data_IF_310239705459
#
_entry.id   IF_310239705459
#
_cell.length_a   1.000
_cell.length_b   1.000
_cell.length_c   1.000
_cell.angle_alpha   90.00
_cell.angle_beta   90.00
_cell.angle_gamma   90.00
#
_symmetry.space_group_name_H-M   'P 1'
#
loop_
_entity.id
_entity.type
_entity.pdbx_description
1 polymer ?
#
# COMPACT_ATOMS: atom_id res chain seq x y z
N UNK A 1 -0.68 -8.96 -18.24
CA UNK A 1 -0.99 -9.06 -16.97
C UNK A 1 -2.76 -8.34 -16.74
N UNK A 2 -3.42 -8.71 -16.01
CA UNK A 2 -4.21 -8.42 -15.33
C UNK A 2 -4.05 -7.86 -14.19
N UNK A 3 -4.94 -6.60 -14.22
CA UNK A 3 -5.38 -5.50 -13.21
C UNK A 3 -6.65 -5.83 -12.59
N UNK A 4 -6.52 -5.84 -11.24
CA UNK A 4 -7.35 -5.33 -10.52
C UNK A 4 -7.57 -3.94 -10.16
N UNK A 5 -8.66 -3.50 -9.38
CA UNK A 5 -9.34 -1.99 -9.13
C UNK A 5 -9.67 -2.25 -7.56
N UNK A 6 -8.76 -0.95 -6.83
CA UNK A 6 -8.47 -1.25 -5.11
C UNK A 6 -9.12 0.30 -4.93
N UNK A 7 -9.59 0.21 -3.39
CA UNK A 7 -9.75 1.36 -2.95
C UNK A 7 -9.39 1.16 -1.43
N UNK A 8 -8.64 2.36 -1.15
CA UNK A 8 -8.00 2.28 0.05
C UNK A 8 -9.06 3.10 1.00
N UNK A 9 -8.97 2.18 2.38
CA UNK A 9 -9.80 2.68 3.13
C UNK A 9 -8.91 3.16 4.73
N UNK A 10 -8.87 4.28 5.42
CA UNK A 10 -8.05 4.73 6.29
C UNK A 10 -7.06 5.38 5.66
N UNK A 11 -6.29 5.76 6.98
CA UNK A 11 -5.16 6.16 7.02
C UNK A 11 -4.98 7.91 6.04
N UNK A 12 -3.94 8.02 5.12
CA UNK A 12 -3.88 9.36 4.82
C UNK A 12 -4.73 9.60 3.17
N UNK A 13 -5.29 8.12 2.84
CA UNK A 13 -5.44 7.97 1.59
C UNK A 13 -6.77 8.01 1.68
N UNK A 14 -7.64 7.90 2.64
CA UNK A 14 -8.57 7.14 2.38
C UNK A 14 -10.00 7.53 1.10
N UNK A 15 -10.51 6.73 0.98
CA UNK A 15 -11.17 6.79 -0.43
C UNK A 15 -10.82 6.94 -1.95
N UNK A 16 -9.29 6.82 -1.67
CA UNK A 16 -8.49 6.62 -3.77
C UNK A 16 -8.49 5.72 -3.32
N UNK A 17 -8.79 5.16 -5.19
CA UNK A 17 -8.52 4.31 -5.87
C UNK A 17 -7.89 4.14 -6.48
N UNK A 18 -6.90 3.15 -6.64
CA UNK A 18 -5.93 2.63 -7.90
C UNK A 18 -6.24 1.27 -8.47
N UNK A 19 -5.48 1.52 -9.52
CA UNK A 19 -5.45 -0.34 -10.11
C UNK A 19 -3.84 -0.67 -10.03
N UNK A 20 -4.32 -2.00 -9.49
CA UNK A 20 -2.76 -3.17 -9.17
C UNK A 20 -2.65 -4.36 -9.79
N UNK A 21 -1.88 -4.93 -9.80
CA UNK A 21 -1.62 -6.20 -10.64
C UNK A 21 -2.33 -6.99 -9.80
N UNK A 22 -2.67 -8.00 -10.52
CA UNK A 22 -4.27 -9.13 -9.52
C UNK A 22 -3.64 -9.84 -8.91
N UNK A 23 -3.77 -10.60 -7.68
CA UNK A 23 -3.58 -10.94 -6.55
C UNK A 23 -2.39 -9.99 -5.55
N UNK A 24 -2.27 -8.63 -5.83
CA UNK A 24 -1.75 -7.70 -4.62
C UNK A 24 -2.68 -7.59 -3.68
N UNK A 25 -1.84 -8.22 -2.28
CA UNK A 25 -2.82 -7.89 -1.12
C UNK A 25 -2.39 -7.12 0.06
N UNK A 26 -0.99 -6.47 -0.44
CA UNK A 26 -0.61 -5.21 0.12
C UNK A 26 0.25 -4.76 -0.38
N UNK A 27 -0.56 -2.82 -0.42
CA UNK A 27 0.36 -1.78 -0.29
C UNK A 27 0.81 -0.97 -0.11
N UNK A 28 2.02 -0.60 -0.55
CA UNK A 28 3.07 0.13 0.57
C UNK A 28 2.76 1.43 -0.43
N UNK A 29 1.96 2.95 0.19
CA UNK A 29 1.96 3.77 -0.50
C UNK A 29 2.65 5.14 0.45
N UNK A 30 3.19 6.06 0.01
CA UNK A 30 3.79 7.17 0.20
C UNK A 30 3.19 8.16 1.65
N UNK A 31 3.61 7.69 2.69
CA UNK A 31 2.47 8.64 3.66
C UNK A 31 3.17 10.29 3.84
N UNK A 32 2.51 10.70 4.49
CA UNK A 32 2.88 12.25 5.05
C UNK A 32 3.84 12.53 5.80
N UNK A 33 3.83 11.02 6.42
CA UNK A 33 5.18 11.25 7.80
C UNK A 33 6.82 11.19 6.91
N UNK A 34 7.28 11.58 6.97
CA UNK A 34 8.63 11.75 6.30
C UNK A 34 9.75 10.66 6.64
N UNK A 35 9.82 9.83 6.07
CA UNK A 35 10.60 8.84 5.81
C UNK A 35 9.75 6.90 5.92
N UNK A 36 8.54 7.54 6.29
CA UNK A 36 7.37 6.05 6.39
C UNK A 36 6.43 5.86 5.49
N UNK A 37 6.78 4.55 5.18
CA UNK A 37 5.59 4.19 4.16
C UNK A 37 3.83 3.87 4.66
N UNK A 38 2.62 4.20 4.28
CA UNK A 38 1.18 3.41 4.76
C UNK A 38 1.31 2.50 4.20
N UNK A 39 0.82 1.05 5.51
CA UNK A 39 0.70 0.05 4.84
C UNK A 39 -0.83 -0.23 4.47
N UNK A 40 -1.50 -0.60 3.62
CA UNK A 40 -2.44 -1.02 3.02
C UNK A 40 -3.14 -2.63 3.21
N UNK A 41 -3.71 -3.32 3.53
CA UNK A 41 -3.67 -4.84 3.52
C UNK A 41 -5.31 -4.86 3.20
N UNK A 42 -5.54 -6.23 2.08
CA UNK A 42 -7.03 -6.40 1.84
C UNK A 42 -7.31 -6.98 2.88
N UNK A 43 -8.47 -6.73 2.91
CA UNK A 43 -9.80 -7.36 4.15
C UNK A 43 -10.36 -8.29 3.56
N UNK A 44 -10.43 -8.73 2.52
CA UNK A 44 -11.62 -9.80 1.65
C UNK A 44 -12.55 -9.11 1.41
N UNK A 45 -12.34 -7.80 1.56
CA UNK A 45 -14.03 -7.15 1.51
C UNK A 45 -13.72 -6.63 -0.23
N UNK A 46 -15.26 -6.23 -1.10
CA UNK A 46 -15.10 -5.40 -1.84
C UNK A 46 -15.72 -4.44 -2.03
N UNK A 47 -15.38 -3.51 -2.31
CA UNK A 47 -16.79 -2.04 -2.55
C UNK A 47 -17.16 -1.93 -3.68
N UNK A 48 -18.21 -1.41 -4.18
CA UNK A 48 -19.01 -1.01 -5.71
C UNK A 48 -18.26 0.75 -4.94
N UNK A 49 -17.78 1.26 -6.64
CA UNK A 49 -17.23 2.77 -6.97
C UNK A 49 -17.98 2.98 -7.60
N UNK A 50 -18.74 4.44 -7.16
CA UNK A 50 -19.13 5.28 -8.15
C UNK A 50 -18.53 5.30 -9.50
N UNK A 51 -18.94 5.57 -10.60
CA UNK A 51 -18.52 5.37 -12.39
C UNK A 51 -17.58 4.13 -12.24
N UNK A 52 -17.26 2.98 -11.66
CA UNK A 52 -16.73 1.86 -12.10
C UNK A 52 -17.85 0.45 -12.17
N UNK A 53 -17.89 -0.27 -12.87
CA UNK A 53 -18.85 -1.28 -13.20
C UNK A 53 -18.32 -2.64 -12.38
N UNK A 54 -16.99 -2.44 -12.25
CA UNK A 54 -16.27 -3.72 -11.29
C UNK A 54 -16.10 -3.07 -10.04
N UNK A 55 -15.95 -4.47 -8.97
CA UNK A 55 -15.97 -4.43 -7.59
C UNK A 55 -14.77 -3.95 -7.13
N UNK A 56 -14.23 -3.18 -6.69
CA UNK A 56 -12.75 -2.71 -6.32
C UNK A 56 -12.40 -3.30 -4.70
N UNK A 57 -11.01 -4.22 -4.73
CA UNK A 57 -10.98 -4.87 -3.88
C UNK A 57 -10.72 -4.09 -2.44
N UNK A 58 -11.16 -4.02 -1.35
CA UNK A 58 -10.84 -2.99 0.14
C UNK A 58 -9.53 -3.39 0.68
N UNK A 59 -8.40 -2.52 0.58
CA UNK A 59 -7.52 -2.51 1.39
C UNK A 59 -7.69 -1.44 2.24
N UNK A 60 -7.38 -1.93 3.65
CA UNK A 60 -7.66 -1.16 5.16
C UNK A 60 -6.32 -0.88 5.42
N UNK A 61 -6.13 0.65 6.06
CA UNK A 61 -4.73 1.13 6.75
C UNK A 61 -4.66 0.01 8.06
N UNK A 62 -3.32 -0.46 7.46
CA UNK A 62 -3.24 -1.68 8.93
C UNK A 62 -1.63 -1.27 9.61
N UNK A 63 -1.27 0.28 9.49
CA UNK A 63 -0.36 0.86 10.09
C UNK A 63 0.83 1.09 9.23
N UNK A 64 2.08 1.43 9.65
CA UNK A 64 3.06 2.48 8.58
C UNK A 64 4.56 1.75 8.99
N UNK A 65 4.92 1.57 8.15
CA UNK A 65 6.61 0.86 8.11
C UNK A 65 7.55 1.74 7.72
N UNK A 66 8.77 1.94 8.10
CA UNK A 66 9.59 2.67 7.60
C UNK A 66 10.20 2.47 6.19
N UNK A 67 10.42 3.46 5.08
CA UNK A 67 10.81 3.50 4.19
C UNK A 67 12.44 2.87 4.67
N UNK A 68 12.84 1.45 3.98
CA UNK A 68 13.57 1.04 4.61
C UNK A 68 14.52 1.16 3.71
N UNK A 69 15.81 1.97 4.60
CA UNK A 69 16.92 1.00 4.46
C UNK A 69 17.29 -0.24 4.31
N UNK A 70 17.60 -0.28 3.17
CA UNK A 70 18.19 -1.71 2.74
C UNK A 70 19.21 -3.14 3.95
N UNK A 71 17.80 -3.97 4.43
CA UNK A 71 18.42 -4.44 5.30
C UNK A 71 19.81 -5.34 4.59
N UNK A 72 20.50 -5.11 3.58
CA UNK A 72 21.58 -6.03 2.90
C UNK A 72 22.67 -5.33 2.68
N UNK A 73 22.87 -4.55 2.65
CA UNK A 73 24.51 -3.81 3.35
C UNK A 73 24.78 -4.09 4.31
N UNK A 74 26.14 -4.51 4.68
CA UNK A 74 26.61 -4.51 5.44
C UNK A 74 27.57 -3.09 5.65
N UNK A 75 26.94 -2.50 6.27
CA UNK A 75 27.40 -1.30 7.55
C UNK A 75 29.29 -1.44 8.06
N UNK A 76 30.37 -1.58 6.33
CA UNK A 76 31.50 -1.29 7.10
C UNK A 76 31.46 -0.41 7.68
N UNK A 77 31.78 -0.54 9.04
CA UNK A 77 32.07 0.40 10.03
C UNK A 77 33.75 0.82 9.78
N UNK A 78 34.34 1.70 8.92
CA UNK A 78 35.63 2.01 8.87
C UNK A 78 36.00 3.06 9.75
N UNK A 79 36.51 2.20 10.98
CA UNK A 79 37.68 3.12 11.90
C UNK A 79 38.62 3.00 11.10
N UNK A 80 38.97 4.54 10.74
CA UNK A 80 40.59 4.82 10.68
C UNK A 80 40.74 5.87 11.55
#
# INVERSE_FOLDING_TARGET
MSEELVVLRGGSRDGESTRVQDGVRRLLAVSDAPGLHEVYEANGETAELEGNDELALVLVHVGQEPIGDDPGLPHTHGEV
#
